data_IF_777891951702
#
_entry.id   IF_777891951702
#
_cell.length_a   1.000
_cell.length_b   1.000
_cell.length_c   1.000
_cell.angle_alpha   90.00
_cell.angle_beta   90.00
_cell.angle_gamma   90.00
#
_symmetry.space_group_name_H-M   'P 1'
#
loop_
_entity.id
_entity.type
_entity.pdbx_description
1 polymer ?
#
# COMPACT_ATOMS: atom_id res chain seq x y z
N UNK A 1 -3.13 -19.23 -12.99
CA UNK A 1 -4.93 -18.74 -13.46
C UNK A 1 -5.92 -17.85 -12.26
N UNK A 2 -5.58 -16.40 -12.25
CA UNK A 2 -7.20 -16.31 -11.85
C UNK A 2 -8.48 -16.66 -11.79
N UNK A 3 -9.14 -16.63 -10.70
CA UNK A 3 -10.66 -17.37 -10.74
C UNK A 3 -11.55 -16.22 -11.47
N UNK A 4 -12.71 -16.93 -12.50
CA UNK A 4 -13.52 -16.43 -13.49
C UNK A 4 -14.10 -14.69 -12.39
N UNK A 5 -14.54 -14.96 -11.25
CA UNK A 5 -14.80 -13.49 -10.55
C UNK A 5 -13.80 -13.03 -10.68
N UNK A 6 -12.00 -13.09 -9.83
CA UNK A 6 -10.84 -12.41 -9.98
C UNK A 6 -11.45 -11.26 -11.37
N UNK A 7 -11.57 -12.09 -12.23
CA UNK A 7 -11.36 -11.68 -13.91
C UNK A 7 -12.45 -10.48 -13.96
N UNK A 8 -13.76 -10.99 -13.90
CA UNK A 8 -15.04 -9.62 -13.58
C UNK A 8 -14.45 -8.77 -12.53
N UNK A 9 -13.71 -8.64 -11.69
CA UNK A 9 -13.39 -7.84 -10.79
C UNK A 9 -12.26 -7.17 -11.66
N UNK A 10 -11.33 -7.82 -12.11
CA UNK A 10 -10.37 -6.81 -12.88
C UNK A 10 -10.79 -6.44 -14.42
N UNK A 11 -11.85 -6.92 -14.90
CA UNK A 11 -12.89 -6.10 -15.67
C UNK A 11 -13.65 -4.78 -15.62
N UNK A 12 -13.74 -5.00 -14.23
CA UNK A 12 -15.02 -4.03 -13.61
C UNK A 12 -14.25 -3.09 -13.55
N UNK A 13 -12.50 -2.95 -12.85
CA UNK A 13 -11.90 -2.03 -12.33
C UNK A 13 -11.31 -1.64 -13.75
N UNK A 14 -10.76 -2.28 -14.84
CA UNK A 14 -10.55 -1.63 -16.31
C UNK A 14 -11.52 -0.98 -16.72
N UNK A 15 -12.74 -1.13 -16.62
CA UNK A 15 -14.02 -0.51 -17.52
C UNK A 15 -13.87 0.70 -16.42
N UNK A 16 -13.99 0.86 -15.33
CA UNK A 16 -14.41 1.72 -14.14
C UNK A 16 -12.93 3.24 -14.64
N UNK A 17 -12.24 2.53 -14.90
CA UNK A 17 -10.57 3.39 -14.85
C UNK A 17 -10.49 4.32 -16.18
N UNK A 18 -11.02 3.43 -17.55
CA UNK A 18 -11.23 4.26 -18.71
C UNK A 18 -9.81 4.25 -19.65
N UNK A 19 -9.20 2.96 -18.84
CA UNK A 19 -7.59 2.76 -19.44
C UNK A 19 -7.80 2.73 -21.05
N UNK A 20 -8.87 2.27 -21.79
CA UNK A 20 -8.56 1.92 -23.42
C UNK A 20 -9.52 2.29 -24.07
N UNK A 21 -10.41 3.23 -23.98
CA UNK A 21 -11.67 4.04 -24.61
C UNK A 21 -12.18 3.26 -25.27
N UNK A 22 -12.07 2.01 -24.63
CA UNK A 22 -13.07 0.74 -24.90
C UNK A 22 -14.51 0.51 -24.16
N UNK A 23 -15.74 0.39 -24.54
CA UNK A 23 -16.60 -0.37 -23.77
C UNK A 23 -16.98 -1.50 -23.50
N UNK A 24 -16.05 -1.73 -22.11
CA UNK A 24 -16.10 -2.86 -21.21
C UNK A 24 -17.38 -3.81 -21.28
N UNK A 25 -18.10 -4.45 -21.42
CA UNK A 25 -19.14 -4.86 -21.44
C UNK A 25 -19.06 -6.20 -20.11
N UNK A 26 -19.40 -5.96 -18.85
CA UNK A 26 -19.41 -6.57 -17.99
C UNK A 26 -20.49 -7.80 -17.87
N UNK A 27 -19.91 -9.18 -18.22
CA UNK A 27 -21.74 -10.13 -18.39
C UNK A 27 -21.89 -10.73 -17.15
N UNK A 28 -22.25 -10.60 -15.75
CA UNK A 28 -22.88 -10.99 -14.49
C UNK A 28 -23.92 -11.72 -14.73
N UNK A 29 -24.38 -13.02 -14.25
CA UNK A 29 -25.15 -13.72 -14.85
C UNK A 29 -25.95 -14.25 -13.47
N UNK A 30 -25.26 -14.49 -12.59
CA UNK A 30 -25.58 -14.78 -10.95
C UNK A 30 -25.65 -14.01 -9.99
N UNK A 31 -26.45 -13.71 -8.88
CA UNK A 31 -26.16 -12.73 -7.83
C UNK A 31 -25.08 -13.25 -7.07
N UNK A 32 -24.60 -14.41 -7.02
CA UNK A 32 -23.53 -14.88 -5.83
C UNK A 32 -22.54 -14.29 -6.39
N UNK A 33 -22.30 -14.22 -7.93
CA UNK A 33 -20.84 -13.58 -8.66
C UNK A 33 -21.04 -12.10 -8.51
N UNK A 34 -21.99 -11.38 -8.66
CA UNK A 34 -22.13 -10.02 -8.54
C UNK A 34 -21.99 -9.50 -6.97
N UNK A 35 -22.30 -10.15 -5.87
CA UNK A 35 -22.00 -10.64 -4.42
C UNK A 35 -20.23 -10.35 -4.44
N UNK A 36 -19.71 -11.11 -4.84
CA UNK A 36 -18.15 -11.58 -4.88
C UNK A 36 -17.74 -10.65 -5.47
N UNK A 37 -17.70 -10.45 -6.63
CA UNK A 37 -16.98 -9.01 -7.43
C UNK A 37 -16.90 -8.00 -6.58
N UNK A 38 -18.45 -7.14 -5.82
CA UNK A 38 -18.64 -6.46 -4.78
C UNK A 38 -17.93 -6.27 -3.26
N UNK A 39 -17.46 -7.68 -2.90
CA UNK A 39 -16.80 -7.93 -2.27
C UNK A 39 -15.52 -7.73 -1.96
N UNK A 40 -15.04 -8.20 -3.15
CA UNK A 40 -13.38 -8.33 -3.92
C UNK A 40 -13.52 -6.71 -4.22
N UNK A 41 -13.90 -6.02 -4.76
CA UNK A 41 -13.89 -4.56 -4.40
C UNK A 41 -13.87 -3.97 -3.25
N UNK A 42 -14.27 -4.41 -2.19
CA UNK A 42 -14.28 -3.75 -1.08
C UNK A 42 -13.21 -4.04 -0.29
N UNK A 43 -12.87 -5.22 -0.15
CA UNK A 43 -11.60 -5.62 0.28
C UNK A 43 -10.07 -5.09 -0.42
N UNK A 44 -10.37 -4.48 -2.04
CA UNK A 44 -9.37 -3.97 -2.59
C UNK A 44 -9.50 -2.29 -2.45
N UNK A 45 -10.17 -2.17 -1.39
CA UNK A 45 -10.55 -0.47 -1.55
C UNK A 45 -10.83 0.39 -2.34
N UNK A 46 -11.72 -0.76 -3.99
CA UNK A 46 -12.24 0.10 -4.36
C UNK A 46 -13.62 -0.25 -5.13
N UNK A 47 -14.20 -0.29 -4.09
CA UNK A 47 -16.03 -1.13 -3.55
C UNK A 47 -16.59 0.95 -4.73
N UNK A 48 -16.33 2.07 -4.42
CA UNK A 48 -16.62 3.02 -4.85
C UNK A 48 -16.77 3.36 -6.43
N UNK A 49 -15.30 2.93 -6.77
CA UNK A 49 -15.30 3.02 -8.65
C UNK A 49 -15.75 1.64 -9.26
N UNK A 50 -15.70 0.93 -8.72
CA UNK A 50 -16.21 -0.29 -9.14
C UNK A 50 -17.77 -0.49 -9.28
N UNK A 51 -18.38 0.00 -8.00
CA UNK A 51 -19.69 -0.23 -7.89
C UNK A 51 -20.54 0.86 -8.90
N UNK A 52 -19.89 2.05 -8.87
CA UNK A 52 -20.20 3.07 -9.63
C UNK A 52 -20.08 2.69 -11.53
N UNK A 53 -18.71 1.95 -11.57
CA UNK A 53 -18.87 1.27 -13.41
C UNK A 53 -20.11 0.35 -13.12
N UNK A 54 -20.67 -0.55 -12.26
CA UNK A 54 -21.41 -1.86 -12.78
C UNK A 54 -23.04 -0.65 -13.10
N UNK A 55 -22.88 0.23 -12.05
CA UNK A 55 -24.37 0.66 -11.60
C UNK A 55 -24.22 1.39 -12.90
N UNK A 56 -23.62 1.48 -14.49
CA UNK A 56 -23.82 1.76 -15.42
C UNK A 56 -24.06 0.58 -16.51
N UNK A 57 -24.18 -0.79 -16.15
CA UNK A 57 -24.35 -1.35 -16.87
C UNK A 57 -25.41 -2.36 -17.22
N UNK A 58 -25.97 -3.63 -17.84
CA UNK A 58 -27.20 -4.62 -17.91
C UNK A 58 -26.94 -4.74 -16.96
N UNK A 59 -25.97 -4.85 -15.94
CA UNK A 59 -26.37 -6.03 -14.66
C UNK A 59 -27.03 -5.55 -13.64
N UNK A 60 -26.41 -3.67 -13.65
CA UNK A 60 -27.40 -3.23 -12.64
C UNK A 60 -28.86 -3.22 -12.74
N UNK A 61 -29.44 -3.61 -13.75
CA UNK A 61 -31.03 -3.41 -14.53
C UNK A 61 -31.60 -4.79 -13.31
N UNK A 62 -30.53 -6.12 -13.88
CA UNK A 62 -30.89 -7.25 -13.60
C UNK A 62 -30.85 -7.64 -12.02
N UNK A 63 -29.76 -6.77 -11.40
CA UNK A 63 -29.78 -7.02 -9.89
C UNK A 63 -29.66 -6.06 -8.57
N UNK A 64 -30.91 -4.86 -9.24
CA UNK A 64 -31.16 -3.38 -8.34
C UNK A 64 -30.94 -3.95 -7.01
N UNK A 65 -31.60 -5.19 -6.28
CA UNK A 65 -31.99 -5.24 -4.71
C UNK A 65 -30.52 -5.66 -4.45
N UNK A 66 -29.85 -6.57 -5.01
CA UNK A 66 -28.23 -7.33 -4.62
C UNK A 66 -27.32 -6.04 -4.30
N UNK A 67 -27.08 -4.82 -5.58
CA UNK A 67 -26.24 -3.50 -5.60
C UNK A 67 -26.81 -2.63 -4.80
N UNK A 68 -28.45 -2.51 -4.23
CA UNK A 68 -28.47 -1.70 -3.83
C UNK A 68 -27.84 -1.31 -2.10
N UNK A 69 -27.48 -2.30 -1.00
CA UNK A 69 -26.43 -2.42 -0.27
C UNK A 69 -25.64 -1.52 -0.25
N UNK A 70 -24.50 -2.01 -1.55
CA UNK A 70 -23.18 -1.43 -1.81
C UNK A 70 -23.14 -0.22 -2.49
N UNK A 71 -24.75 0.10 -2.96
CA UNK A 71 -24.38 1.63 -3.74
C UNK A 71 -24.56 2.76 -2.25
N UNK A 72 -25.56 2.31 -1.67
CA UNK A 72 -25.42 3.29 -0.26
C UNK A 72 -24.25 2.92 0.58
N UNK A 73 -23.26 2.22 0.63
CA UNK A 73 -22.04 2.37 1.12
C UNK A 73 -21.55 3.18 0.29
N UNK A 74 -21.21 2.95 -0.71
CA UNK A 74 -20.62 3.54 -1.61
C UNK A 74 -20.69 5.35 -1.68
N UNK A 75 -22.45 5.68 -1.63
CA UNK A 75 -22.39 7.28 -1.59
C UNK A 75 -22.21 7.66 0.15
N UNK A 76 -21.74 7.04 1.17
CA UNK A 76 -21.43 7.24 2.03
C UNK A 76 -19.87 7.21 2.65
N UNK A 77 -19.40 6.42 1.86
CA UNK A 77 -17.68 6.33 1.54
C UNK A 77 -17.32 7.65 0.58
N UNK A 78 -17.99 8.05 -0.56
CA UNK A 78 -17.65 9.47 -1.33
C UNK A 78 -17.86 10.58 -0.35
N UNK A 79 -19.06 10.71 0.34
CA UNK A 79 -19.81 12.23 1.00
C UNK A 79 -18.54 12.09 2.16
N UNK A 80 -18.03 10.68 3.08
CA UNK A 80 -16.86 10.53 4.39
C UNK A 80 -15.72 11.07 3.30
N UNK A 81 -15.41 10.90 2.40
CA UNK A 81 -14.08 11.27 1.22
C UNK A 81 -14.21 12.95 1.73
N UNK A 82 -15.31 13.40 0.64
CA UNK A 82 -15.16 14.86 0.24
C UNK A 82 -15.31 15.58 1.83
N UNK A 83 -15.78 15.25 2.84
CA UNK A 83 -15.61 15.62 4.19
C UNK A 83 -14.14 16.23 4.77
N UNK A 84 -13.11 14.71 4.89
CA UNK A 84 -12.60 14.86 5.17
C UNK A 84 -11.62 15.37 4.11
N UNK A 85 -11.59 15.52 3.09
CA UNK A 85 -10.31 16.19 2.04
C UNK A 85 -11.08 17.47 2.35
N UNK A 86 -11.96 18.61 2.77
CA UNK A 86 -12.17 19.72 3.01
C UNK A 86 -11.52 19.94 4.20
N UNK A 87 -11.39 18.89 5.69
CA UNK A 87 -11.08 18.94 6.99
C UNK A 87 -9.65 19.21 6.41
N UNK A 88 -9.33 18.15 5.84
CA UNK A 88 -7.43 17.90 5.48
C UNK A 88 -6.90 19.54 5.12
N UNK A 89 -7.62 20.16 4.19
CA UNK A 89 -6.85 21.37 3.66
C UNK A 89 -7.20 22.39 4.80
N UNK A 90 -7.88 22.60 5.10
CA UNK A 90 -7.96 23.22 6.41
C UNK A 90 -6.50 22.85 7.59
N UNK A 91 -6.24 22.18 7.89
CA UNK A 91 -5.00 21.82 8.73
C UNK A 91 -3.59 22.15 7.67
N UNK A 92 -3.73 21.50 6.28
CA UNK A 92 -2.66 22.13 5.68
C UNK A 92 -2.56 23.52 5.41
N UNK A 93 -3.36 24.36 5.48
CA UNK A 93 -3.32 25.40 5.33
C UNK A 93 -2.91 26.04 7.22
N UNK A 94 -2.88 25.27 8.16
CA UNK A 94 -2.54 26.05 9.29
C UNK A 94 -1.11 25.86 9.45
N UNK A 95 -1.02 24.35 8.62
CA UNK A 95 0.68 23.78 8.42
C UNK A 95 1.82 24.48 7.83
N UNK A 96 1.24 25.52 6.95
CA UNK A 96 1.81 26.48 5.58
C UNK A 96 2.04 27.46 6.47
N UNK A 97 1.02 28.48 7.11
CA UNK A 97 0.51 29.58 7.92
C UNK A 97 1.73 29.35 9.13
N UNK A 98 1.93 28.37 9.99
CA UNK A 98 3.18 27.78 10.79
C UNK A 98 4.96 27.89 9.91
N UNK A 99 4.93 28.09 8.79
CA UNK A 99 5.77 28.17 8.08
C UNK A 99 6.53 26.19 8.13
N UNK A 100 5.72 25.45 8.09
CA UNK A 100 5.86 23.95 7.54
C UNK A 100 5.31 23.81 6.81
N UNK A 101 6.44 23.24 5.58
CA UNK A 101 6.46 23.16 4.29
C UNK A 101 5.75 21.50 4.03
N UNK A 102 4.26 21.39 4.34
CA UNK A 102 4.35 20.19 4.28
C UNK A 102 3.82 19.62 2.73
N UNK A 103 4.32 18.35 2.62
CA UNK A 103 5.02 17.24 1.10
C UNK A 103 3.88 16.37 1.11
N UNK A 104 2.25 16.82 -0.01
CA UNK A 104 1.67 15.37 0.12
C UNK A 104 2.37 14.00 -0.74
N UNK A 105 2.49 13.37 -0.33
CA UNK A 105 3.17 12.03 -1.23
C UNK A 105 2.72 11.26 -1.97
N UNK A 106 0.83 10.66 -1.34
CA UNK A 106 -0.08 10.27 -2.08
C UNK A 106 -1.63 11.00 -1.61
N UNK A 107 -2.72 10.07 -1.88
CA UNK A 107 -3.81 10.35 -0.75
C UNK A 107 -4.47 11.49 -2.27
N UNK A 108 -4.38 12.78 -1.36
CA UNK A 108 -5.07 13.85 -2.34
C UNK A 108 -4.38 13.95 -4.23
N UNK A 109 -3.45 13.54 -4.18
CA UNK A 109 -2.70 13.92 -5.50
C UNK A 109 -2.97 12.80 -6.32
N UNK A 110 -3.23 11.41 -5.93
CA UNK A 110 -3.23 10.57 -6.54
C UNK A 110 -4.95 10.70 -6.55
N UNK A 111 -5.48 10.71 -6.19
CA UNK A 111 -6.77 10.86 -6.06
C UNK A 111 -7.56 11.96 -7.42
N UNK A 112 -6.78 13.23 -7.35
CA UNK A 112 -7.18 14.31 -8.67
C UNK A 112 -6.95 13.18 -9.71
N UNK A 113 -5.69 11.79 -10.10
CA UNK A 113 -5.54 11.11 -11.39
C UNK A 113 -7.11 10.72 -12.01
N UNK A 114 -8.03 10.39 -10.77
CA UNK A 114 -8.97 9.37 -10.89
C UNK A 114 -10.04 10.19 -11.91
N UNK A 115 -10.61 8.91 -12.66
CA UNK A 115 -11.82 9.82 -13.55
C UNK A 115 -13.04 10.55 -12.56
N UNK A 116 -13.25 9.99 -11.53
CA UNK A 116 -14.08 10.58 -10.42
C UNK A 116 -13.20 10.54 -8.92
N UNK A 117 -12.43 11.66 -8.77
CA UNK A 117 -11.78 11.60 -7.72
C UNK A 117 -12.38 11.18 -6.25
N UNK A 118 -13.58 11.62 -5.71
CA UNK A 118 -14.40 11.18 -4.72
C UNK A 118 -14.50 9.57 -4.43
N UNK A 119 -14.40 9.01 -5.75
CA UNK A 119 -14.38 7.19 -5.56
C UNK A 119 -13.39 6.82 -5.38
N UNK A 120 -12.01 7.51 -5.34
CA UNK A 120 -10.71 6.73 -5.11
C UNK A 120 -10.66 6.76 -3.36
N UNK A 121 -11.63 6.48 -2.68
CA UNK A 121 -11.58 6.28 -1.49
C UNK A 121 -9.85 6.06 -0.44
N UNK A 122 -9.50 6.81 0.41
CA UNK A 122 -8.23 6.58 1.27
C UNK A 122 -8.47 6.86 2.48
N UNK A 123 -7.93 6.48 3.37
CA UNK A 123 -7.80 6.01 5.22
C UNK A 123 -6.94 7.08 5.43
N UNK A 124 -6.14 7.47 4.96
CA UNK A 124 -5.09 8.41 5.60
C UNK A 124 -4.48 9.01 4.55
N UNK A 125 -4.11 10.25 4.75
CA UNK A 125 -3.70 11.45 3.87
C UNK A 125 -1.67 11.26 4.74
N UNK A 126 -1.02 11.15 3.41
CA UNK A 126 0.57 10.98 3.77
C UNK A 126 1.34 12.62 3.58
N UNK A 127 1.70 13.08 4.78
CA UNK A 127 2.67 14.56 4.50
C UNK A 127 3.80 14.12 5.01
N UNK A 128 4.59 14.13 4.24
CA UNK A 128 6.78 14.31 4.27
C UNK A 128 6.76 15.88 4.76
N UNK A 129 7.01 16.25 5.66
CA UNK A 129 8.09 17.46 6.27
C UNK A 129 9.07 16.96 6.74
N UNK A 130 9.98 18.30 6.74
CA UNK A 130 11.33 18.07 7.46
C UNK A 130 11.27 18.18 8.98
N UNK A 131 12.18 17.12 9.65
CA UNK A 131 12.49 16.61 10.94
C UNK A 131 12.50 17.62 11.30
N UNK A 132 13.11 18.87 12.03
CA UNK A 132 13.09 20.08 12.32
C UNK A 132 11.95 20.32 12.61
N UNK A 133 11.51 19.95 11.70
CA UNK A 133 9.25 20.90 11.87
C UNK A 133 8.66 19.90 12.46
N UNK A 134 9.37 18.47 13.15
CA UNK A 134 8.44 17.73 13.51
C UNK A 134 7.28 18.05 14.83
N UNK A 135 8.34 18.55 15.61
CA UNK A 135 7.68 18.98 17.26
C UNK A 135 6.67 19.61 17.28
N UNK A 136 6.88 21.01 15.97
CA UNK A 136 6.00 21.84 15.90
C UNK A 136 4.36 21.66 15.21
N UNK A 137 5.00 21.02 14.15
CA UNK A 137 3.87 19.66 13.42
C UNK A 137 2.76 19.58 14.31
N UNK A 138 3.95 18.69 15.09
CA UNK A 138 2.69 17.65 16.34
C UNK A 138 2.23 18.33 17.45
N UNK A 139 2.63 19.59 18.00
CA UNK A 139 1.95 20.68 18.83
C UNK A 139 0.40 21.26 17.71
N UNK A 140 0.67 21.69 16.52
CA UNK A 140 -0.55 22.31 16.09
C UNK A 140 -1.29 20.61 15.82
N UNK A 141 -1.25 19.65 15.08
CA UNK A 141 -1.96 18.97 14.97
C UNK A 141 -3.04 18.53 16.78
N UNK A 142 -1.79 18.56 17.70
CA UNK A 142 -2.64 18.10 19.05
C UNK A 142 -3.90 19.52 18.99
N UNK A 143 -3.62 20.76 19.19
CA UNK A 143 -4.33 21.79 19.29
C UNK A 143 -5.56 21.50 18.23
N UNK A 144 -5.33 20.64 17.24
CA UNK A 144 -6.84 20.49 16.16
C UNK A 144 -7.37 19.34 17.07
N UNK A 145 -7.19 18.59 17.45
CA UNK A 145 -8.17 18.02 18.15
C UNK A 145 -7.37 16.14 17.73
N UNK A 146 -6.30 16.47 17.41
CA UNK A 146 -5.73 14.98 16.75
C UNK A 146 -5.07 14.47 17.97
N UNK A 147 -5.07 13.06 18.44
CA UNK A 147 -4.53 12.12 19.01
C UNK A 147 -3.72 11.17 18.47
N UNK A 148 -2.66 11.64 18.60
CA UNK A 148 -0.72 10.70 18.04
C UNK A 148 -0.89 9.25 18.41
N UNK A 149 -1.02 8.14 17.92
CA UNK A 149 -1.06 7.24 18.28
C UNK A 149 0.18 6.42 18.13
N UNK A 150 1.03 7.40 18.74
CA UNK A 150 2.84 6.47 19.25
C UNK A 150 3.28 8.06 20.36
N UNK A 151 3.39 7.26 21.10
CA UNK A 151 4.08 7.86 23.02
C UNK A 151 5.75 8.69 21.93
N UNK A 152 5.16 9.87 21.75
CA UNK A 152 6.20 10.73 20.96
C UNK A 152 6.61 11.95 22.16
N UNK A 153 6.19 12.45 22.75
CA UNK A 153 6.37 13.81 23.98
C UNK A 153 7.93 13.60 24.71
N UNK A 154 7.90 11.85 24.53
CA UNK A 154 8.89 12.04 25.84
C UNK A 154 10.42 11.35 25.00
N UNK A 155 10.25 11.26 23.89
CA UNK A 155 11.30 10.82 22.98
C UNK A 155 12.06 12.25 22.23
N UNK A 156 13.73 11.61 22.37
CA UNK A 156 14.54 12.31 21.82
C UNK A 156 13.76 12.52 20.20
N UNK A 157 14.49 13.74 19.62
CA UNK A 157 14.33 14.12 18.20
C UNK A 157 15.08 13.28 17.48
N UNK A 158 16.31 12.58 18.27
CA UNK A 158 16.96 11.63 17.14
C UNK A 158 15.89 10.24 16.84
N UNK A 159 14.93 9.79 17.82
CA UNK A 159 14.78 8.67 17.96
C UNK A 159 12.98 8.95 17.83
N UNK A 160 12.19 10.18 16.80
CA UNK A 160 11.23 10.22 16.67
C UNK A 160 11.10 9.22 14.70
N UNK A 161 10.06 8.84 15.61
CA UNK A 161 9.74 7.44 13.89
C UNK A 161 9.86 7.96 12.83
N UNK A 162 10.16 6.98 11.68
CA UNK A 162 10.20 7.88 10.14
C UNK A 162 8.68 8.31 9.74
N UNK A 163 7.57 7.59 10.56
CA UNK A 163 6.35 7.66 10.41
C UNK A 163 5.49 7.93 11.83
N UNK A 164 4.72 8.66 11.84
CA UNK A 164 4.01 9.19 12.83
C UNK A 164 2.47 9.26 12.83
N UNK A 165 1.58 7.97 12.79
CA UNK A 165 0.10 8.47 12.98
C UNK A 165 -0.53 9.42 13.85
N UNK A 166 -1.57 10.11 13.05
CA UNK A 166 -2.65 11.33 14.24
C UNK A 166 -4.13 10.60 13.76
N UNK A 167 -4.55 11.06 14.68
CA UNK A 167 -6.28 10.73 13.90
C UNK A 167 -7.45 11.36 15.00
N UNK A 168 -7.90 12.09 14.07
CA UNK A 168 -9.37 12.66 14.51
C UNK A 168 -10.45 12.30 14.72
N UNK A 169 -10.95 12.15 15.76
CA UNK A 169 -12.19 11.39 15.98
C UNK A 169 -13.33 11.41 16.13
N UNK A 170 -13.45 13.13 15.75
CA UNK A 170 -14.42 13.43 15.70
C UNK A 170 -14.75 13.81 13.64
N UNK A 171 -13.50 14.15 12.96
CA UNK A 171 -13.38 14.47 11.52
C UNK A 171 -13.06 13.12 10.73
N UNK A 172 -13.03 12.24 11.73
CA UNK A 172 -12.34 10.61 11.17
C UNK A 172 -11.57 11.12 10.04
N UNK A 173 -10.21 12.12 10.00
CA UNK A 173 -9.35 12.20 9.41
C UNK A 173 -8.14 11.29 10.07
N UNK A 174 -7.36 11.24 9.43
CA UNK A 174 -6.20 10.00 9.57
C UNK A 174 -5.05 11.23 9.07
N UNK A 175 -4.21 11.07 9.23
CA UNK A 175 -3.07 12.04 8.96
C UNK A 175 -1.63 11.60 9.09
N UNK A 176 -0.84 10.64 8.43
CA UNK A 176 0.71 10.12 8.60
C UNK A 176 1.57 11.06 8.73
N UNK A 177 2.55 11.52 9.57
CA UNK A 177 3.61 12.61 9.46
C UNK A 177 4.75 11.69 9.08
N UNK A 178 5.60 12.07 7.82
CA UNK A 178 6.31 11.14 7.31
C UNK A 178 8.11 12.41 7.62
N UNK A 179 8.93 11.61 8.51
CA UNK A 179 10.03 12.80 8.55
C UNK A 179 11.22 11.97 7.69
N UNK A 180 10.90 10.20 6.92
CA UNK A 180 11.60 9.87 6.32
C UNK A 180 10.60 8.69 4.90
N UNK A 181 10.46 9.18 3.91
CA UNK A 181 9.75 7.90 2.76
C UNK A 181 9.80 6.14 2.93
N UNK A 182 10.41 5.97 4.25
CA UNK A 182 11.09 4.65 3.92
C UNK A 182 11.49 4.00 4.85
N UNK A 183 11.49 2.79 5.30
CA UNK A 183 11.55 2.75 6.87
C UNK A 183 13.81 2.73 6.89
N UNK A 184 14.14 3.11 7.92
CA UNK A 184 14.95 3.44 8.34
C UNK A 184 16.28 1.89 8.68
N UNK A 185 15.27 1.15 9.53
CA UNK A 185 15.83 0.58 9.94
C UNK A 185 16.16 -0.80 8.92
N UNK A 186 15.87 -0.58 8.08
CA UNK A 186 15.72 -1.95 6.84
C UNK A 186 16.72 -1.66 5.80
N UNK A 187 17.78 -2.37 5.49
CA UNK A 187 18.84 -2.68 4.39
C UNK A 187 18.20 -2.34 3.12
N UNK A 188 16.96 -2.98 2.69
CA UNK A 188 16.64 -3.08 1.45
C UNK A 188 16.40 -1.56 1.08
N UNK A 189 15.41 -0.33 2.21
CA UNK A 189 15.26 0.80 1.20
C UNK A 189 16.65 2.07 1.50
N UNK A 190 17.39 1.61 2.66
CA UNK A 190 19.09 2.34 3.08
C UNK A 190 19.17 2.68 1.57
N UNK A 191 19.24 2.82 0.39
CA UNK A 191 19.83 3.06 -0.61
C UNK A 191 18.44 3.85 -1.37
N UNK A 192 17.88 3.91 -1.34
CA UNK A 192 16.47 4.53 -1.71
C UNK A 192 16.10 5.79 -1.03
N UNK A 193 16.22 5.71 0.45
CA UNK A 193 15.96 6.49 1.39
C UNK A 193 17.49 7.88 1.54
N UNK A 194 17.99 7.27 0.46
CA UNK A 194 19.79 8.34 0.93
C UNK A 194 18.78 9.51 -0.67
N UNK A 195 18.32 8.80 -1.55
CA UNK A 195 17.37 9.53 -2.62
C UNK A 195 16.66 10.37 -2.15
N UNK A 196 15.47 10.48 -1.41
CA UNK A 196 14.83 11.48 -1.07
C UNK A 196 14.97 12.14 0.56
N UNK A 197 16.21 12.64 0.47
CA UNK A 197 16.87 13.01 1.45
C UNK A 197 16.49 14.47 1.80
N UNK A 198 16.72 15.42 0.09
CA UNK A 198 15.93 16.29 -0.12
C UNK A 198 14.74 16.80 -0.86
N UNK A 199 14.13 15.93 -0.23
CA UNK A 199 12.67 15.62 -0.90
C UNK A 199 11.83 16.89 -0.57
N UNK A 200 11.45 17.35 0.50
CA UNK A 200 11.02 18.30 0.73
C UNK A 200 11.75 19.89 0.16
N UNK A 201 13.24 20.17 -0.31
CA UNK A 201 13.67 21.09 -0.89
C UNK A 201 12.83 21.52 -2.11
N UNK A 202 13.42 20.15 -2.81
CA UNK A 202 12.69 19.66 -4.33
C UNK A 202 11.23 19.26 -4.62
N UNK A 203 10.41 19.70 -3.27
CA UNK A 203 9.03 19.47 -3.62
C UNK A 203 8.70 20.73 -3.98
N UNK A 204 7.30 20.39 -5.62
CA UNK A 204 6.67 21.29 -6.50
C UNK A 204 5.34 21.74 -6.08
N UNK A 205 4.78 22.58 -6.26
CA UNK A 205 3.58 23.09 -6.54
C UNK A 205 2.28 22.51 -7.38
N UNK A 206 1.61 21.54 -6.79
CA UNK A 206 0.42 21.21 -8.18
C UNK A 206 -0.61 21.80 -7.16
N UNK A 207 -1.54 21.66 -8.43
CA UNK A 207 -2.61 22.04 -8.37
C UNK A 207 -3.66 20.68 -8.25
N UNK A 208 -4.45 20.50 -7.70
CA UNK A 208 -5.67 19.38 -6.97
C UNK A 208 -7.02 20.21 -7.60
N UNK A 209 -7.96 19.72 -7.88
CA UNK A 209 -9.15 20.04 -8.41
C UNK A 209 -10.17 20.20 -6.41
N UNK A 210 -9.38 20.46 -5.95
CA UNK A 210 -9.42 21.06 -3.75
C UNK A 210 -8.75 22.09 -3.98
N UNK A 211 -7.82 22.49 -4.34
CA UNK A 211 -6.48 23.29 -4.00
C UNK A 211 -5.29 23.04 -4.16
N UNK A 212 -4.35 23.89 -3.76
CA UNK A 212 -3.00 23.67 -4.44
C UNK A 212 -2.28 23.10 -3.18
N UNK A 213 -1.23 21.84 -3.73
CA UNK A 213 -0.44 21.11 -2.82
C UNK A 213 1.03 21.31 -3.04
N UNK A 214 1.82 21.21 -2.24
CA UNK A 214 3.06 20.42 -2.50
C UNK A 214 3.32 19.56 -2.41
N UNK A 215 4.21 19.04 -3.70
CA UNK A 215 4.19 17.52 -3.76
C UNK A 215 5.29 16.84 -4.51
N UNK A 216 5.88 15.62 -4.40
CA UNK A 216 7.00 15.65 -5.34
C UNK A 216 7.19 15.52 -6.61
N UNK A 217 8.34 16.07 -7.29
CA UNK A 217 8.40 15.90 -8.49
C UNK A 217 8.17 14.40 -9.54
N UNK A 218 7.51 14.31 -10.60
CA UNK A 218 7.13 13.20 -11.21
C UNK A 218 8.05 12.04 -10.97
N UNK A 219 9.23 12.17 -11.20
CA UNK A 219 10.29 10.72 -11.04
C UNK A 219 10.27 10.39 -9.47
N UNK A 220 10.48 11.29 -8.67
CA UNK A 220 10.41 10.97 -7.80
C UNK A 220 9.33 10.45 -6.50
N UNK A 221 8.17 11.30 -7.12
CA UNK A 221 7.07 10.39 -6.53
C UNK A 221 6.64 9.38 -7.48
N UNK A 222 7.00 9.32 -8.11
CA UNK A 222 6.91 7.28 -8.92
C UNK A 222 7.56 6.59 -8.36
N UNK A 223 9.51 6.89 -8.03
CA UNK A 223 10.14 6.27 -7.46
C UNK A 223 9.24 6.16 -6.00
N UNK A 224 9.27 7.02 -5.09
CA UNK A 224 7.91 6.97 -3.85
C UNK A 224 6.78 5.88 -4.21
N UNK A 225 6.28 6.17 -5.12
CA UNK A 225 5.08 4.68 -4.96
C UNK A 225 5.54 3.21 -5.47
N UNK A 226 6.42 3.49 -6.12
CA UNK A 226 6.80 1.87 -6.56
C UNK A 226 7.77 1.28 -5.26
N UNK A 227 8.43 2.52 -4.44
CA UNK A 227 9.26 1.82 -3.33
C UNK A 227 8.22 1.48 -2.15
N UNK A 228 6.74 2.35 -2.24
CA UNK A 228 5.98 2.37 -1.20
C UNK A 228 5.48 0.60 -1.48
N UNK A 229 4.82 0.26 -2.55
CA UNK A 229 4.16 -0.49 -3.27
C UNK A 229 5.39 -1.88 -2.68
N UNK A 230 6.21 -1.87 -3.12
CA UNK A 230 7.30 -2.81 -2.50
C UNK A 230 7.51 -3.00 -0.67
N UNK A 231 7.06 -1.63 -0.37
CA UNK A 231 7.28 -2.01 1.26
C UNK A 231 6.21 -2.95 1.42
N UNK A 232 4.76 -2.37 1.00
CA UNK A 232 3.91 -3.23 1.52
C UNK A 232 4.12 -4.58 1.24
N UNK A 233 4.30 -4.74 -0.30
CA UNK A 233 4.41 -6.14 -0.39
C UNK A 233 5.52 -7.35 0.09
N UNK A 234 6.64 -6.41 0.61
CA UNK A 234 7.46 -6.80 1.76
C UNK A 234 7.02 -7.61 3.04
N UNK A 235 5.86 -6.60 3.69
CA UNK A 235 5.60 -6.24 5.14
C UNK A 235 4.41 -6.96 5.50
N UNK A 236 3.41 -6.82 4.31
CA UNK A 236 1.69 -6.89 4.68
C UNK A 236 0.83 -7.16 3.53
N UNK A 237 1.47 -7.31 2.22
CA UNK A 237 1.01 -7.23 1.05
C UNK A 237 0.37 -6.70 0.83
N UNK A 238 0.22 -5.92 -0.61
CA UNK A 238 -0.73 -4.75 -0.96
C UNK A 238 -1.56 -5.24 -2.38
N UNK A 239 -2.45 -4.29 -2.90
CA UNK A 239 -3.87 -4.53 -3.14
C UNK A 239 -4.13 -3.58 -4.75
N UNK A 240 -5.03 -4.33 -5.31
CA UNK A 240 -5.05 -3.82 -6.60
C UNK A 240 -5.59 -2.20 -6.54
N UNK A 241 -5.49 -1.69 -5.48
CA UNK A 241 -6.03 -0.11 -5.84
C UNK A 241 -4.97 0.61 -5.88
N UNK A 242 -3.63 -0.12 -5.36
CA UNK A 242 -2.25 0.67 -4.87
C UNK A 242 -1.43 0.45 -6.58
N UNK A 243 -1.68 -0.89 -7.28
CA UNK A 243 -1.35 -0.44 -8.44
C UNK A 243 -2.13 0.23 -9.14
N UNK A 244 -3.19 0.14 -9.12
CA UNK A 244 -4.36 1.55 -10.48
C UNK A 244 -3.42 2.54 -9.94
N UNK A 245 -3.05 3.26 -8.47
CA UNK A 245 -2.33 4.38 -8.49
C UNK A 245 -1.36 4.39 -9.32
N UNK A 246 -0.13 3.33 -9.21
CA UNK A 246 0.74 3.20 -10.12
C UNK A 246 0.78 3.75 -11.59
N UNK A 247 -0.38 3.22 -12.32
CA UNK A 247 -0.34 2.98 -13.42
C UNK A 247 -0.79 3.86 -13.91
N UNK A 248 -2.31 4.97 -13.02
CA UNK A 248 -2.63 6.04 -13.67
C UNK A 248 -1.40 7.21 -13.08
N UNK A 249 -0.55 7.05 -12.02
CA UNK A 249 0.29 8.35 -12.47
C UNK A 249 1.08 8.24 -13.52
N UNK A 250 1.73 6.95 -14.05
CA UNK A 250 2.37 7.05 -15.04
C UNK A 250 1.82 6.99 -16.25
N UNK A 251 0.45 6.59 -16.61
CA UNK A 251 -0.61 7.20 -17.59
C UNK A 251 -0.73 8.51 -17.61
N UNK A 252 -0.60 9.31 -16.38
CA UNK A 252 -0.68 10.94 -17.06
C UNK A 252 0.59 11.55 -16.64
N UNK A 253 1.75 11.03 -16.17
CA UNK A 253 2.91 11.98 -16.38
C UNK A 253 4.50 10.78 -17.09
N UNK A 254 3.67 9.88 -17.92
CA UNK A 254 5.00 9.36 -18.49
C UNK A 254 6.08 10.31 -19.53
N UNK A 255 5.84 11.45 -19.81
CA UNK A 255 6.68 12.41 -20.86
C UNK A 255 7.35 12.78 -19.23
N UNK A 256 6.98 12.90 -18.25
CA UNK A 256 7.70 13.55 -17.15
C UNK A 256 8.71 13.13 -16.43
N UNK A 257 8.73 11.81 -16.63
CA UNK A 257 8.97 10.66 -15.91
C UNK A 257 10.72 10.35 -16.31
N UNK A 258 11.76 10.67 -15.49
CA UNK A 258 13.13 10.38 -16.44
C UNK A 258 13.34 8.74 -16.10
N UNK A 259 13.27 8.13 -16.84
CA UNK A 259 12.86 6.84 -17.13
C UNK A 259 14.49 6.14 -16.92
N UNK A 260 15.39 6.51 -17.79
CA UNK A 260 16.84 6.16 -17.37
C UNK A 260 17.19 6.37 -15.85
N UNK A 261 16.97 7.12 -15.09
CA UNK A 261 16.86 7.61 -13.43
C UNK A 261 16.10 6.09 -12.94
N UNK A 262 14.99 6.12 -13.51
CA UNK A 262 14.04 5.30 -12.79
C UNK A 262 14.43 3.95 -12.65
N UNK A 263 14.98 3.28 -14.06
CA UNK A 263 15.53 2.00 -14.18
C UNK A 263 17.24 1.87 -13.63
N UNK A 264 18.07 2.78 -13.14
CA UNK A 264 19.00 2.84 -12.79
C UNK A 264 18.90 2.70 -11.37
N UNK A 265 17.59 3.04 -10.71
CA UNK A 265 17.48 3.28 -9.41
C UNK A 265 16.67 2.14 -9.19
N UNK A 266 15.96 1.35 -9.78
CA UNK A 266 15.11 -0.44 -9.73
C UNK A 266 15.95 -0.91 -9.96
N UNK A 267 17.07 -1.08 -10.59
CA UNK A 267 18.08 -1.92 -10.51
C UNK A 267 18.95 -2.10 -9.61
N UNK A 268 19.48 -1.06 -8.93
CA UNK A 268 20.53 -0.37 -7.51
C UNK A 268 19.70 -1.09 -6.51
N UNK A 269 18.53 -1.07 -6.48
CA UNK A 269 17.47 -1.22 -5.19
C UNK A 269 16.85 -2.21 -5.35
N UNK A 270 16.78 -3.35 -6.25
CA UNK A 270 16.22 -4.82 -6.91
C UNK A 270 15.02 -4.75 -7.11
N UNK A 271 14.11 -3.45 -7.08
CA UNK A 271 13.09 -3.24 -7.71
C UNK A 271 12.27 -3.33 -9.29
N UNK A 272 13.23 -3.16 -10.12
CA UNK A 272 13.27 -3.53 -11.24
C UNK A 272 12.29 -4.97 -11.72
N UNK A 273 12.58 -6.27 -11.31
CA UNK A 273 11.76 -7.10 -11.80
C UNK A 273 10.31 -7.04 -11.24
N UNK A 274 10.13 -6.24 -10.01
CA UNK A 274 8.68 -6.09 -9.36
C UNK A 274 8.35 -4.82 -10.20
N UNK A 275 8.92 -4.28 -10.51
CA UNK A 275 8.35 -2.51 -11.79
C UNK A 275 7.92 -3.45 -12.85
N UNK A 276 8.48 -4.16 -13.71
CA UNK A 276 7.96 -5.19 -14.67
C UNK A 276 7.22 -6.09 -14.65
N UNK A 277 7.09 -6.86 -13.54
CA UNK A 277 5.82 -7.20 -13.14
C UNK A 277 4.76 -6.94 -12.84
N UNK A 278 4.61 -5.31 -12.28
CA UNK A 278 3.56 -4.67 -12.30
C UNK A 278 3.12 -3.99 -13.35
N UNK A 279 3.56 -3.67 -14.37
CA UNK A 279 3.50 -3.45 -15.64
C UNK A 279 2.84 -4.50 -16.57
N UNK A 280 3.29 -5.70 -16.92
CA UNK A 280 2.50 -6.87 -17.10
C UNK A 280 1.65 -7.16 -16.87
N UNK A 281 0.86 -6.80 -15.21
CA UNK A 281 -0.16 -6.78 -14.94
C UNK A 281 -1.04 -5.80 -15.15
N UNK A 282 -0.67 -4.66 -15.50
CA UNK A 282 -1.17 -3.51 -15.54
C UNK A 282 -1.95 -3.55 -17.21
N UNK A 283 -0.88 -4.37 -18.23
CA UNK A 283 -1.24 -4.25 -19.84
C UNK A 283 -2.12 -5.75 -20.04
N UNK A 284 -1.87 -6.93 -19.57
CA UNK A 284 -3.05 -8.05 -19.31
C UNK A 284 -4.41 -7.83 -18.75
N UNK A 285 -4.41 -6.78 -18.04
CA UNK A 285 -5.71 -7.06 -17.03
C UNK A 285 -6.36 -5.61 -16.46
N UNK A 286 -5.18 -4.46 -16.93
CA UNK A 286 -6.35 -3.31 -16.51
C UNK A 286 -6.29 -2.23 -17.95
N UNK A 287 -5.47 -3.14 -19.29
CA UNK A 287 -5.27 -2.30 -20.55
C UNK A 287 -4.87 -0.74 -20.23
N UNK A 288 -3.42 -0.86 -19.12
CA UNK A 288 -2.02 -0.31 -19.68
C UNK A 288 -1.61 -0.41 -20.81
N UNK A 289 -0.92 0.28 -21.46
CA UNK A 289 0.26 0.50 -22.51
C UNK A 289 1.74 0.85 -21.97
N UNK A 290 2.49 -0.15 -21.50
CA UNK A 290 3.61 -0.44 -21.25
C UNK A 290 4.94 -0.33 -22.14
N UNK A 291 4.56 -1.05 -23.50
CA UNK A 291 5.41 -0.95 -24.16
C UNK A 291 5.87 0.60 -24.57
N UNK A 292 4.83 1.90 -24.39
CA UNK A 292 5.39 3.10 -24.63
C UNK A 292 6.64 3.67 -23.64
N UNK A 293 6.79 3.06 -22.65
CA UNK A 293 7.75 3.03 -21.29
C UNK A 293 8.89 2.78 -21.83
N UNK A 294 9.98 3.79 -21.75
CA UNK A 294 11.32 3.31 -22.50
C UNK A 294 12.39 2.73 -21.76
N UNK A 295 11.78 1.75 -21.17
CA UNK A 295 12.92 0.63 -20.19
C UNK A 295 13.73 0.07 -21.41
N UNK A 296 14.79 0.11 -20.89
CA UNK A 296 16.04 -0.75 -21.89
C UNK A 296 16.18 -1.66 -21.93
N UNK A 297 16.37 -2.26 -19.90
CA UNK A 297 16.25 -3.95 -19.91
C UNK A 297 15.26 -4.50 -19.68
N UNK A 298 14.35 -4.19 -20.27
CA UNK A 298 12.91 -4.66 -19.97
C UNK A 298 12.71 -6.00 -20.83
N UNK A 299 13.46 -6.66 -21.53
CA UNK A 299 13.54 -7.30 -22.61
C UNK A 299 14.45 -8.94 -21.85
N UNK A 300 14.95 -8.34 -20.86
CA UNK A 300 16.19 -9.46 -19.87
C UNK A 300 15.17 -9.95 -18.95
N UNK A 301 14.13 -9.58 -18.44
CA UNK A 301 13.22 -10.31 -17.58
C UNK A 301 11.59 -10.61 -18.03
N UNK A 302 12.42 -12.11 -17.83
CA UNK A 302 10.78 -12.80 -18.02
C UNK A 302 9.44 -12.62 -16.89
N UNK A 303 8.84 -11.81 -17.11
CA UNK A 303 7.99 -11.61 -16.65
C UNK A 303 7.12 -12.78 -15.52
N UNK A 304 7.02 -13.03 -14.05
CA UNK A 304 6.23 -13.78 -13.63
C UNK A 304 4.91 -13.40 -12.69
N UNK A 305 4.08 -12.68 -13.31
CA UNK A 305 3.40 -11.42 -12.85
C UNK A 305 1.87 -12.38 -12.09
N UNK A 306 1.54 -13.49 -12.79
CA UNK A 306 0.13 -14.04 -12.10
C UNK A 306 0.58 -13.87 -10.76
N UNK A 307 1.72 -14.83 -10.23
CA UNK A 307 1.27 -15.36 -9.05
C UNK A 307 1.60 -14.31 -8.30
N UNK A 308 2.42 -12.89 -8.46
CA UNK A 308 2.17 -11.74 -8.05
C UNK A 308 0.47 -10.96 -8.13
N UNK A 309 -0.46 -11.19 -8.78
CA UNK A 309 -1.61 -10.93 -9.48
C UNK A 309 -2.47 -11.39 -8.05
N UNK A 310 -1.82 -13.20 -8.31
CA UNK A 310 -3.13 -13.84 -7.06
C UNK A 310 -2.84 -13.22 -5.34
N UNK A 311 -1.60 -13.22 -5.49
CA UNK A 311 -1.16 -12.76 -4.24
C UNK A 311 -2.13 -11.24 -3.60
N UNK A 312 -2.09 -10.32 -4.48
CA UNK A 312 -2.51 -8.87 -4.20
C UNK A 312 -4.09 -8.95 -4.07
N UNK A 313 -4.56 -10.00 -5.02
CA UNK A 313 -6.11 -10.33 -4.33
C UNK A 313 -6.58 -11.13 -3.53
N UNK A 314 -5.71 -11.92 -2.91
CA UNK A 314 -5.86 -12.32 -1.80
C UNK A 314 -5.46 -11.63 -0.10
N UNK A 315 -4.87 -10.40 -1.04
CA UNK A 315 -4.08 -10.00 0.28
C UNK A 315 -5.13 -8.91 0.37
N UNK A 316 -5.86 -8.08 -0.24
CA UNK A 316 -6.63 -7.10 -0.09
C UNK A 316 -5.51 -5.56 0.24
N UNK A 317 -6.25 -4.70 0.01
CA UNK A 317 -5.40 -3.49 -0.11
C UNK A 317 -4.67 -3.02 1.58
N UNK A 318 -5.03 -3.67 2.82
CA UNK A 318 -4.27 -3.71 4.20
C UNK A 318 -3.56 -5.29 4.76
N UNK A 319 -3.41 -5.87 3.68
CA UNK A 319 -2.92 -7.20 3.84
C UNK A 319 -3.83 -8.16 4.75
N UNK A 320 -4.29 -9.43 4.85
CA UNK A 320 -4.90 -10.31 5.75
C UNK A 320 -3.54 -10.86 6.57
N UNK A 321 -3.45 -10.55 7.63
CA UNK A 321 -2.82 -10.72 8.73
C UNK A 321 -3.07 -12.58 9.37
N UNK A 322 -3.11 -13.01 8.31
CA UNK A 322 -2.61 -14.52 8.46
C UNK A 322 -1.49 -15.14 8.95
N UNK A 323 -0.91 -16.23 9.71
CA UNK A 323 -0.01 -16.68 9.92
C UNK A 323 1.09 -16.79 8.79
N UNK A 324 0.54 -17.59 7.71
CA UNK A 324 1.48 -17.72 6.91
C UNK A 324 1.64 -16.74 6.01
N UNK A 325 1.22 -15.36 5.91
CA UNK A 325 1.33 -14.24 5.26
C UNK A 325 2.65 -13.87 6.29
N UNK A 326 2.43 -14.16 7.72
CA UNK A 326 3.34 -13.48 8.32
C UNK A 326 5.16 -13.71 8.23
N UNK A 327 4.30 -15.25 8.20
CA UNK A 327 5.95 -16.16 8.04
C UNK A 327 6.23 -15.92 5.98
N UNK A 328 5.89 -15.60 5.44
CA UNK A 328 6.17 -15.41 3.78
C UNK A 328 6.79 -13.98 3.87
N UNK A 329 5.90 -13.18 4.47
CA UNK A 329 6.95 -11.93 4.94
C UNK A 329 8.38 -11.60 5.23
N UNK A 330 8.43 -13.00 6.17
CA UNK A 330 9.82 -12.67 6.85
C UNK A 330 10.58 -13.49 5.72
N UNK A 331 10.39 -14.23 5.34
CA UNK A 331 11.56 -15.06 4.47
C UNK A 331 11.40 -14.05 2.99
N UNK A 332 10.63 -13.36 2.80
CA UNK A 332 10.93 -12.23 1.58
C UNK A 332 11.75 -11.28 2.01
N UNK A 333 11.96 -10.87 3.66
CA UNK A 333 12.34 -9.39 4.03
C UNK A 333 13.55 -10.28 4.16
N UNK A 334 14.42 -11.48 4.71
CA UNK A 334 15.02 -12.13 4.85
C UNK A 334 15.82 -11.95 3.57
N UNK A 335 15.89 -12.82 2.66
CA UNK A 335 16.03 -12.57 1.08
C UNK A 335 16.29 -11.17 0.32
N UNK A 336 15.73 -9.93 1.05
CA UNK A 336 15.87 -8.57 0.19
C UNK A 336 17.30 -7.94 0.93
N UNK A 337 17.20 -8.33 2.54
CA UNK A 337 18.28 -7.80 3.07
C UNK A 337 19.44 -8.48 2.76
N UNK A 338 20.06 -9.85 2.42
CA UNK A 338 20.59 -10.69 2.56
C UNK A 338 21.30 -10.52 1.13
N UNK A 339 20.97 -9.68 0.20
CA UNK A 339 21.42 -9.85 -1.51
C UNK A 339 21.47 -11.36 -1.98
N UNK A 340 21.62 -11.28 -3.08
CA UNK A 340 21.31 -12.40 -4.27
C UNK A 340 23.06 -12.30 -4.43
N UNK A 341 24.34 -12.28 -3.41
CA UNK A 341 25.50 -12.38 -3.67
C UNK A 341 25.94 -13.40 -3.55
N UNK A 342 25.37 -14.66 -3.37
CA UNK A 342 25.56 -15.79 -3.55
C UNK A 342 24.96 -16.97 -3.81
N UNK A 343 25.54 -17.22 -5.04
CA UNK A 343 24.70 -18.55 -5.90
C UNK A 343 24.36 -19.63 -5.28
N UNK A 344 22.98 -20.09 -4.87
CA UNK A 344 22.48 -21.34 -4.31
C UNK A 344 22.90 -21.43 -3.06
N UNK A 345 22.49 -20.64 -2.18
CA UNK A 345 22.56 -21.15 -0.52
C UNK A 345 20.97 -21.05 -0.44
N UNK A 346 20.43 -22.14 -0.42
CA UNK A 346 18.99 -22.58 0.21
C UNK A 346 18.78 -21.68 1.67
N UNK A 347 17.65 -20.64 1.90
CA UNK A 347 17.32 -20.18 2.40
C UNK A 347 16.85 -21.26 3.79
N UNK A 348 17.62 -21.51 4.28
CA UNK A 348 17.38 -22.40 5.61
C UNK A 348 16.63 -21.65 7.05
N UNK A 349 15.03 -21.46 6.77
CA UNK A 349 14.49 -20.73 7.78
C UNK A 349 14.82 -21.50 8.99
N UNK A 350 15.70 -20.92 10.20
CA UNK A 350 15.60 -21.95 11.56
C UNK A 350 14.29 -22.13 12.06
N UNK A 351 13.76 -23.24 12.04
CA UNK A 351 12.86 -23.09 13.19
C UNK A 351 12.77 -22.49 14.55
N UNK A 352 14.08 -22.17 15.20
CA UNK A 352 14.44 -21.70 15.88
C UNK A 352 14.44 -19.81 16.27
N UNK A 353 14.30 -19.02 15.16
CA UNK A 353 13.92 -17.74 14.45
C UNK A 353 12.70 -17.54 14.28
N UNK A 354 11.59 -18.75 13.85
CA UNK A 354 10.00 -18.39 14.10
C UNK A 354 9.67 -18.61 15.35
N UNK A 355 10.51 -19.77 16.20
CA UNK A 355 9.83 -19.91 17.60
C UNK A 355 10.52 -18.65 18.47
N UNK A 356 11.78 -18.77 18.87
CA UNK A 356 11.96 -17.36 19.21
C UNK A 356 12.43 -15.94 18.25
N UNK A 357 11.48 -15.48 18.61
CA UNK A 357 11.94 -14.05 17.23
C UNK A 357 12.38 -12.80 18.33
N UNK A 358 13.00 -11.88 17.35
CA UNK A 358 13.53 -10.99 18.34
C UNK A 358 13.00 -10.28 19.68
N UNK A 359 14.12 -9.37 20.78
CA UNK A 359 13.36 -9.30 21.63
C UNK A 359 12.21 -7.96 21.71
N UNK A 360 12.99 -7.08 20.35
CA UNK A 360 11.80 -6.16 19.78
C UNK A 360 10.62 -6.54 19.90
N UNK A 361 10.52 -7.19 18.63
CA UNK A 361 9.47 -8.40 17.67
C UNK A 361 8.54 -8.47 19.28
N UNK A 362 9.06 -9.24 20.62
CA UNK A 362 8.21 -9.50 21.48
C UNK A 362 7.89 -8.54 22.54
N UNK A 363 8.36 -7.26 22.18
CA UNK A 363 7.81 -6.08 23.11
C UNK A 363 6.73 -5.47 22.44
N UNK A 364 6.81 -5.62 21.31
CA UNK A 364 5.65 -4.70 20.63
C UNK A 364 4.37 -5.91 20.79
N UNK A 365 4.22 -7.32 20.83
CA UNK A 365 3.70 -7.75 20.60
C UNK A 365 2.81 -7.93 22.28
N UNK A 366 4.08 -8.14 23.22
CA UNK A 366 3.34 -8.30 24.54
C UNK A 366 3.81 -7.26 25.29
N UNK A 367 2.62 -6.37 25.65
CA UNK A 367 2.79 -4.88 26.37
C UNK A 367 3.69 -5.28 27.86
N UNK A 368 3.03 -6.38 28.50
CA UNK A 368 3.64 -6.41 30.09
C UNK A 368 5.09 -6.34 29.45
N UNK A 369 5.98 -6.96 28.35
CA UNK A 369 7.23 -6.94 28.23
C UNK A 369 7.93 -5.49 28.07
N UNK A 370 7.28 -4.09 27.74
CA UNK A 370 7.78 -2.90 27.64
C UNK A 370 8.05 -2.28 29.17
N UNK A 371 7.26 -2.82 30.05
CA UNK A 371 7.58 -2.62 31.89
C UNK A 371 8.34 -3.78 32.62
N UNK A 372 8.35 -4.76 32.09
CA UNK A 372 8.97 -6.24 32.70
C UNK A 372 9.44 -7.06 31.55
N UNK A 373 10.50 -6.29 31.12
CA UNK A 373 11.34 -7.07 30.03
C UNK A 373 12.32 -8.67 30.90
N UNK A 374 12.25 -8.76 31.77
CA UNK A 374 12.69 -10.19 32.43
C UNK A 374 11.80 -11.05 32.14
N UNK A 375 10.34 -10.77 31.66
CA UNK A 375 9.67 -11.62 31.46
C UNK A 375 9.54 -12.71 29.58
N UNK A 376 10.50 -12.25 29.20
CA UNK A 376 10.82 -12.44 27.77
C UNK A 376 10.92 -14.15 27.52
N UNK A 377 11.13 -14.76 28.49
CA UNK A 377 11.16 -16.49 28.44
C UNK A 377 9.71 -16.62 28.64
N UNK A 378 9.00 -16.16 29.59
CA UNK A 378 7.58 -16.62 29.93
C UNK A 378 6.45 -16.04 28.24
N UNK A 379 6.81 -14.94 28.00
CA UNK A 379 6.42 -14.84 26.84
C UNK A 379 6.94 -15.78 25.31
N UNK A 380 7.87 -16.33 25.29
CA UNK A 380 8.01 -16.96 24.50
C UNK A 380 7.15 -18.34 25.28
N UNK A 381 7.44 -19.35 25.46
CA UNK A 381 6.15 -19.85 26.16
C UNK A 381 5.04 -19.92 25.94
N UNK A 382 4.35 -18.81 26.64
CA UNK A 382 2.74 -18.26 25.70
C UNK A 382 2.59 -18.15 24.19
N UNK A 383 3.64 -17.80 23.54
CA UNK A 383 3.61 -17.85 22.10
C UNK A 383 3.66 -19.69 21.80
N UNK A 384 4.32 -20.34 21.90
CA UNK A 384 4.79 -21.84 22.02
C UNK A 384 3.27 -22.68 22.39
N UNK A 385 2.64 -22.04 23.36
CA UNK A 385 1.21 -22.89 23.82
C UNK A 385 0.19 -22.78 22.96
N UNK A 386 0.01 -20.87 22.67
CA UNK A 386 -0.61 -20.53 21.50
C UNK A 386 -0.49 -21.11 20.44
N UNK A 387 1.15 -21.37 19.68
CA UNK A 387 0.94 -21.74 18.30
C UNK A 387 0.47 -23.21 18.59
N UNK A 388 0.79 -23.87 19.33
CA UNK A 388 0.28 -25.54 19.60
C UNK A 388 -1.38 -25.74 19.77
N UNK A 389 -2.08 -24.73 20.29
CA UNK A 389 -3.21 -24.82 20.57
C UNK A 389 -4.07 -24.22 19.21
N UNK A 390 -3.73 -23.36 18.24
CA UNK A 390 -4.34 -23.40 17.12
C UNK A 390 -3.26 -24.49 16.09
N UNK A 391 -2.63 -25.07 16.78
CA UNK A 391 -2.32 -26.55 16.11
C UNK A 391 -3.44 -27.49 15.72
N UNK A 392 -3.76 -27.43 17.34
CA UNK A 392 -5.20 -28.57 17.12
C UNK A 392 -6.18 -28.38 16.55
N UNK A 393 -6.78 -27.20 15.80
CA UNK A 393 -8.04 -26.81 15.43
C UNK A 393 -8.37 -26.62 14.30
N UNK A 394 -7.07 -26.82 13.19
CA UNK A 394 -7.34 -26.86 11.77
C UNK A 394 -5.87 -27.78 11.59
N UNK A 395 -6.94 -28.57 10.12
CA UNK A 395 -6.05 -29.14 9.06
C UNK A 395 -5.05 -28.18 7.95
N UNK A 396 -4.53 -26.85 8.51
CA UNK A 396 -3.61 -26.35 7.80
C UNK A 396 -2.07 -26.33 7.93
N UNK A 397 -1.83 -27.49 7.63
CA UNK A 397 -0.51 -27.60 7.67
C UNK A 397 -0.18 -27.63 6.00
N UNK A 398 -1.34 -27.72 5.25
CA UNK A 398 -1.30 -27.83 3.94
C UNK A 398 -0.55 -26.31 2.97
N UNK A 399 -2.24 -25.75 4.00
CA UNK A 399 -1.65 -24.16 3.65
C UNK A 399 -0.66 -23.33 4.06
N UNK A 400 0.62 -23.87 4.83
CA UNK A 400 1.80 -23.38 5.20
C UNK A 400 2.96 -23.99 5.05
N UNK A 401 2.44 -24.60 4.70
CA UNK A 401 3.60 -25.49 3.50
C UNK A 401 3.16 -24.94 1.60
N UNK A 402 1.99 -24.53 1.30
CA UNK A 402 1.55 -23.92 0.37
C UNK A 402 2.34 -22.35 0.01
N UNK A 403 2.41 -21.54 1.20
CA UNK A 403 2.47 -20.25 1.68
C UNK A 403 4.24 -19.97 1.93
N UNK A 404 4.64 -20.72 2.51
CA UNK A 404 6.25 -20.70 2.25
C UNK A 404 6.67 -21.36 0.73
N UNK A 405 5.95 -21.78 0.14
CA UNK A 405 5.80 -22.32 -1.55
C UNK A 405 5.69 -21.16 -2.49
N UNK A 406 4.75 -20.33 -1.78
CA UNK A 406 4.38 -19.43 -2.49
C UNK A 406 5.30 -18.42 -2.67
N UNK A 407 5.82 -17.98 -0.91
CA UNK A 407 7.15 -17.04 -0.78
C UNK A 407 8.49 -17.42 -0.76
N UNK A 408 8.54 -18.26 -1.23
CA UNK A 408 9.56 -19.23 -2.95
C UNK A 408 9.29 -18.85 -3.82
N UNK A 409 8.52 -18.85 -4.30
CA UNK A 409 8.03 -18.14 -5.82
C UNK A 409 7.92 -16.48 -5.94
N UNK A 410 7.92 -15.91 -4.77
CA UNK A 410 7.97 -14.64 -4.98
C UNK A 410 9.25 -13.95 -5.38
N UNK A 411 10.47 -14.53 -4.62
CA UNK A 411 11.88 -14.60 -5.07
C UNK A 411 11.91 -15.04 -6.51
#
# INVERSE_FOLDING_TARGET
MISPDSKIFMDAVKGALGTDGENIEININKKEQLIEVLNMAREQSMLPIVCDFIAGTNSYERFQKEIAPYKRQTILLMISQTQRTSFFFEIYKKLLQNEIKPVVVKGIVLRNLYPKPDCRYSNDEDLLIDKEDFMKCHEILKKEGFICENDVENMDKKKIPYEVAYYNSITKVRIEIHTGLLPSDNNAFKGLNNRFKKAVDKAEKRETGTGWVWTLNETDHFLFLLSHSYKHFIYCGFGVRQLCDLLIFVQKYNSLINWDYVETVAQENRLYRFLINLFDIGDRYLGFNSSEIPLKDRQLIVADSENLLVDMLDSGTFGKSSMGRIHSSKITISAANKGFSEKNKKVRLSIKSSLFPSKSYMKQKYQYLQKRSYLLPVAYCHRIIRYLKQRRTQSRYSKEIDSIAMGKKRM
#
